data_IF_501351741346
#
_entry.id   IF_501351741346
#
_cell.length_a   1.000
_cell.length_b   1.000
_cell.length_c   1.000
_cell.angle_alpha   90.00
_cell.angle_beta   90.00
_cell.angle_gamma   90.00
#
_symmetry.space_group_name_H-M   'P 1'
#
loop_
_entity.id
_entity.type
_entity.pdbx_description
1 polymer ?
#
# COMPACT_ATOMS: atom_id res chain seq x y z
N UNK A 1 -8.25 -12.04 -19.08
CA UNK A 1 -7.88 -10.98 -20.41
C UNK A 1 -8.47 -9.72 -18.82
N UNK A 2 -7.25 -9.18 -18.36
CA UNK A 2 -7.64 -8.53 -17.59
C UNK A 2 -8.18 -7.16 -17.94
N UNK A 3 -9.37 -6.14 -18.10
CA UNK A 3 -10.26 -5.29 -18.78
C UNK A 3 -9.27 -3.78 -18.66
N UNK A 4 -8.87 -3.54 -19.47
CA UNK A 4 -7.81 -1.99 -19.14
C UNK A 4 -8.46 -0.97 -18.21
N UNK A 5 -9.61 -0.87 -18.12
CA UNK A 5 -9.89 -0.25 -17.54
C UNK A 5 -10.19 -0.19 -15.85
N UNK A 6 -9.46 -1.10 -15.64
CA UNK A 6 -8.68 -1.81 -14.02
C UNK A 6 -7.49 -1.33 -13.42
N UNK A 7 -6.80 -0.43 -14.16
CA UNK A 7 -5.61 -0.35 -14.26
C UNK A 7 -5.27 1.15 -14.10
N UNK A 8 -4.61 1.59 -12.96
CA UNK A 8 -4.62 3.09 -12.43
C UNK A 8 -3.00 2.83 -12.11
N UNK A 9 -1.93 4.32 -12.48
CA UNK A 9 -1.01 4.69 -12.37
C UNK A 9 -1.22 5.19 -10.89
N UNK A 10 -0.39 5.33 -9.57
CA UNK A 10 -0.49 6.14 -8.40
C UNK A 10 0.88 6.50 -8.36
N UNK A 11 0.96 7.62 -8.42
CA UNK A 11 2.51 8.66 -7.83
C UNK A 11 2.16 8.81 -6.17
N UNK A 12 3.06 8.20 -5.34
CA UNK A 12 3.44 8.95 -4.08
C UNK A 12 4.58 9.97 -4.36
N UNK A 13 4.17 11.29 -3.80
CA UNK A 13 5.09 12.63 -3.61
C UNK A 13 5.24 12.18 -1.72
N UNK A 14 6.31 12.32 -1.87
CA UNK A 14 7.16 12.15 -0.13
C UNK A 14 7.38 13.48 0.20
N UNK A 15 6.29 14.09 1.59
CA UNK A 15 6.53 15.29 1.74
C UNK A 15 7.22 15.02 3.06
N UNK A 16 7.58 13.82 3.67
CA UNK A 16 8.80 13.74 4.92
C UNK A 16 9.53 12.36 4.09
N UNK A 17 10.84 12.48 4.99
CA UNK A 17 11.22 11.54 4.82
C UNK A 17 10.76 9.73 5.04
N UNK A 18 10.84 9.00 3.77
CA UNK A 18 10.25 7.59 3.52
C UNK A 18 11.02 6.49 4.73
N UNK A 19 10.99 5.78 5.00
CA UNK A 19 11.95 4.54 5.74
C UNK A 19 11.05 3.08 5.45
N UNK A 20 11.26 2.72 3.94
CA UNK A 20 10.49 1.52 3.87
C UNK A 20 11.88 0.35 4.65
N UNK A 21 11.54 0.36 5.84
CA UNK A 21 12.68 -0.79 6.78
C UNK A 21 12.96 -2.65 5.81
N UNK A 22 13.61 -3.18 5.82
CA UNK A 22 13.87 -4.54 5.69
C UNK A 22 13.09 -5.59 6.25
N UNK A 23 13.12 -4.84 7.76
CA UNK A 23 12.45 -5.97 8.70
C UNK A 23 13.59 -6.21 9.85
N UNK A 24 14.95 -6.73 9.28
CA UNK A 24 15.71 -7.04 10.58
C UNK A 24 16.97 -6.34 10.22
N UNK A 25 17.79 -6.24 11.18
CA UNK A 25 19.32 -5.77 11.11
C UNK A 25 20.18 -6.36 10.51
N UNK A 26 21.00 -5.86 10.26
CA UNK A 26 22.00 -7.17 9.26
C UNK A 26 23.21 -6.02 9.49
N UNK A 27 24.52 -6.68 9.97
CA UNK A 27 25.90 -6.44 10.96
C UNK A 27 25.50 -5.17 11.40
N UNK A 28 26.18 -4.35 11.21
CA UNK A 28 26.76 -2.90 11.51
C UNK A 28 25.34 -2.20 11.08
N UNK A 29 24.04 -2.05 10.36
CA UNK A 29 23.71 -1.39 9.83
C UNK A 29 21.89 -1.17 10.90
N UNK A 30 21.52 -0.46 11.54
CA UNK A 30 21.06 -0.42 11.98
C UNK A 30 19.19 -0.21 11.27
N UNK A 31 18.06 -0.75 10.39
CA UNK A 31 17.11 -0.49 9.79
C UNK A 31 17.44 -0.30 8.77
N UNK A 32 17.96 -1.25 7.72
CA UNK A 32 18.47 -1.16 6.45
C UNK A 32 17.22 -1.03 5.87
N UNK A 33 17.00 -0.21 4.40
CA UNK A 33 16.13 0.24 3.67
C UNK A 33 16.05 -1.16 3.10
N UNK A 34 14.48 -1.17 2.24
CA UNK A 34 14.36 -2.19 1.22
C UNK A 34 14.77 -1.94 -0.12
N UNK A 35 15.33 -2.80 -0.86
CA UNK A 35 16.47 -2.21 -2.07
C UNK A 35 15.72 -3.09 -2.92
N UNK A 36 15.66 -2.90 -4.18
CA UNK A 36 15.67 -4.14 -5.78
C UNK A 36 16.99 -4.88 -5.30
N UNK A 37 16.92 -6.03 -5.72
CA UNK A 37 17.85 -7.14 -5.79
C UNK A 37 18.98 -7.15 -6.47
N UNK A 38 18.47 -6.57 -7.85
CA UNK A 38 19.40 -6.45 -8.95
C UNK A 38 20.09 -5.28 -9.40
N UNK A 39 19.02 -3.91 -9.18
CA UNK A 39 19.87 -2.12 -9.41
C UNK A 39 20.33 -1.98 -7.79
N UNK A 40 20.08 -2.25 -7.07
CA UNK A 40 19.48 -2.04 -5.74
C UNK A 40 19.32 -0.60 -4.98
N UNK A 41 18.93 0.08 -6.05
CA UNK A 41 17.42 1.10 -5.94
C UNK A 41 16.66 0.91 -5.04
N UNK A 42 15.90 2.19 -4.17
CA UNK A 42 15.16 1.89 -2.97
C UNK A 42 13.71 1.51 -3.27
N UNK A 43 13.15 0.72 -3.24
CA UNK A 43 11.71 0.70 -3.12
C UNK A 43 10.84 0.42 -2.08
N UNK A 44 9.54 0.45 -2.44
CA UNK A 44 8.55 -0.09 -1.34
C UNK A 44 7.98 -1.29 -1.82
N UNK A 45 8.07 -2.65 -0.98
CA UNK A 45 6.91 -3.06 -1.30
C UNK A 45 5.75 -2.99 -1.05
N UNK A 46 5.01 -3.79 -2.18
CA UNK A 46 3.68 -3.70 -2.72
C UNK A 46 2.82 -4.23 -1.21
N UNK A 47 3.05 -5.03 -0.15
CA UNK A 47 2.80 -5.13 1.01
C UNK A 47 2.41 -4.21 1.90
N UNK A 48 3.65 -3.35 2.21
CA UNK A 48 3.98 -2.23 3.26
C UNK A 48 3.04 -1.21 2.46
N UNK A 49 2.93 -0.85 1.19
CA UNK A 49 2.15 0.12 0.47
C UNK A 49 0.56 -0.61 1.08
N UNK A 50 0.15 -1.64 0.14
CA UNK A 50 -1.18 -1.69 0.93
C UNK A 50 -1.58 -2.07 2.31
N UNK A 51 -1.04 -2.69 3.35
CA UNK A 51 -0.67 -1.93 4.51
C UNK A 51 -0.66 -0.61 5.23
N UNK A 52 -0.02 0.24 4.53
CA UNK A 52 -0.45 1.30 5.01
C UNK A 52 -1.44 2.20 4.57
N UNK A 53 -2.18 1.83 2.78
CA UNK A 53 -3.11 2.63 2.89
C UNK A 53 -4.41 1.83 3.61
N UNK A 54 -4.17 0.55 3.94
CA UNK A 54 -5.62 -0.11 4.62
C UNK A 54 -5.39 0.46 6.05
N UNK A 55 -4.32 0.56 6.50
CA UNK A 55 -4.24 1.37 8.39
C UNK A 55 -5.03 2.88 7.78
N UNK A 56 -4.93 3.49 7.30
CA UNK A 56 -5.21 5.15 6.85
C UNK A 56 -6.76 4.95 6.44
N UNK A 57 -6.88 3.97 5.79
CA UNK A 57 -8.58 3.67 5.26
C UNK A 57 -9.48 3.89 6.91
N UNK A 58 -8.82 2.47 7.49
CA UNK A 58 -9.65 1.78 8.69
C UNK A 58 -9.53 3.43 9.86
N UNK A 59 -8.64 4.66 9.62
CA UNK A 59 -8.21 4.96 10.89
C UNK A 59 -9.21 6.41 10.49
N UNK A 60 -9.20 7.00 8.95
CA UNK A 60 -9.70 7.95 8.43
C UNK A 60 -10.81 8.28 7.47
N UNK A 61 -11.67 6.78 7.24
CA UNK A 61 -12.34 6.78 5.92
C UNK A 61 -13.29 6.98 6.96
N UNK A 62 -14.74 7.61 6.24
CA UNK A 62 -16.31 8.15 7.01
C UNK A 62 -17.16 6.57 6.61
N UNK A 63 -16.51 6.03 5.61
CA UNK A 63 -17.88 4.64 5.39
C UNK A 63 -15.90 3.69 5.86
N UNK A 64 -16.38 2.83 6.03
CA UNK A 64 -15.29 1.71 6.67
C UNK A 64 -15.78 0.32 6.60
N UNK A 65 -17.09 0.33 6.06
CA UNK A 65 -17.62 -1.37 5.46
C UNK A 65 -16.97 -2.20 4.37
N UNK A 66 -16.44 -0.91 3.38
CA UNK A 66 -15.75 -1.15 2.05
C UNK A 66 -14.00 -1.79 2.37
N UNK A 67 -13.84 -1.94 3.79
CA UNK A 67 -11.99 -2.56 4.59
C UNK A 67 -11.69 -3.64 3.95
N UNK A 68 -12.57 -4.54 4.21
CA UNK A 68 -12.48 -6.20 4.19
C UNK A 68 -12.67 -6.42 2.44
N UNK A 69 -13.40 -6.11 2.15
CA UNK A 69 -13.85 -5.90 0.60
C UNK A 69 -12.55 -5.57 -0.52
N UNK A 70 -12.17 -4.07 -0.29
CA UNK A 70 -10.96 -3.58 -0.40
C UNK A 70 -8.99 -3.70 -0.52
N UNK A 71 -9.11 -4.31 1.02
CA UNK A 71 -7.71 -5.06 1.14
C UNK A 71 -7.82 -6.67 1.43
N UNK A 72 -8.77 -7.14 1.62
CA UNK A 72 -8.63 -8.59 2.53
C UNK A 72 -9.10 -8.76 3.53
N UNK A 73 -9.42 -9.95 3.83
CA UNK A 73 -10.12 -10.43 4.80
C UNK A 73 -9.09 -10.00 6.42
N UNK A 74 -9.11 -9.15 7.57
CA UNK A 74 -8.89 -9.39 8.38
C UNK A 74 -9.43 -9.37 9.60
N UNK A 75 -9.31 -9.88 10.93
CA UNK A 75 -10.14 -10.12 12.26
C UNK A 75 -10.40 -8.55 12.98
N UNK A 76 -8.86 -7.92 13.14
CA UNK A 76 -9.68 -6.79 13.39
C UNK A 76 -11.20 -5.67 12.53
N UNK A 77 -10.88 -6.38 11.21
CA UNK A 77 -11.90 -5.26 10.77
C UNK A 77 -12.96 -6.15 10.11
N UNK A 78 -13.39 -7.37 10.67
CA UNK A 78 -14.57 -7.96 10.70
C UNK A 78 -15.75 -7.24 11.00
N UNK A 79 -15.50 -6.32 11.98
CA UNK A 79 -17.08 -5.61 12.35
C UNK A 79 -17.22 -4.48 11.20
N UNK A 80 -16.40 -4.16 10.17
CA UNK A 80 -16.65 -3.19 9.76
C UNK A 80 -17.64 -4.00 8.19
N UNK A 81 -16.91 -5.53 7.95
CA UNK A 81 -18.00 -6.26 6.89
C UNK A 81 -19.01 -6.76 7.52
N UNK A 82 -19.28 -6.56 8.70
CA UNK A 82 -20.92 -6.91 8.91
C UNK A 82 -21.71 -5.57 8.19
N UNK A 83 -21.45 -4.41 8.83
CA UNK A 83 -22.00 -3.39 8.41
C UNK A 83 -22.09 -3.16 7.04
N UNK A 84 -20.83 -3.62 6.28
CA UNK A 84 -21.13 -3.53 4.81
C UNK A 84 -22.17 -4.68 4.67
N UNK A 85 -22.14 -5.79 4.57
CA UNK A 85 -23.44 -6.60 4.99
C UNK A 85 -24.97 -6.05 4.99
N UNK A 86 -24.72 -5.59 6.20
CA UNK A 86 -26.22 -5.45 6.74
C UNK A 86 -26.77 -4.35 5.79
N UNK A 87 -26.60 -3.40 4.97
CA UNK A 87 -26.77 -2.82 4.00
C UNK A 87 -27.11 -2.73 2.59
N UNK A 88 -27.20 -4.94 2.26
CA UNK A 88 -27.55 -5.35 1.03
C UNK A 88 -28.52 -6.52 1.34
N UNK A 89 -29.53 -6.86 -0.08
CA UNK A 89 -29.86 -7.43 0.03
C UNK A 89 -29.82 -8.93 0.34
N UNK A 90 -29.74 -10.08 0.78
CA UNK A 90 -29.31 -11.71 1.24
C UNK A 90 -28.68 -12.02 -0.24
N UNK A 91 -29.71 -11.58 -1.51
CA UNK A 91 -28.78 -12.42 -2.22
C UNK A 91 -27.18 -11.30 -2.70
N UNK A 92 -27.37 -10.22 -2.42
CA UNK A 92 -26.06 -9.62 -2.88
C UNK A 92 -24.81 -9.67 -1.72
N UNK A 93 -25.49 -10.10 -0.43
CA UNK A 93 -23.95 -10.26 0.36
C UNK A 93 -22.83 -11.09 0.55
N UNK A 94 -21.90 -10.36 0.62
CA UNK A 94 -20.78 -10.76 0.30
C UNK A 94 -20.03 -11.66 1.35
N UNK A 95 -20.39 -13.24 1.53
CA UNK A 95 -19.77 -13.66 2.31
C UNK A 95 -18.12 -14.12 2.97
N UNK A 96 -17.48 -13.36 3.22
CA UNK A 96 -16.56 -13.77 3.88
C UNK A 96 -15.96 -14.62 3.78
N UNK A 97 -15.26 -15.62 3.40
CA UNK A 97 -14.20 -17.09 4.10
C UNK A 97 -13.02 -16.34 4.73
N UNK A 98 -12.44 -17.41 5.43
CA UNK A 98 -11.32 -17.12 5.97
C UNK A 98 -10.11 -17.12 4.81
N UNK A 99 -9.34 -15.79 4.68
CA UNK A 99 -8.50 -16.00 3.52
C UNK A 99 -8.79 -15.28 2.57
N UNK A 100 -9.51 -14.21 2.41
CA UNK A 100 -10.19 -13.76 1.44
C UNK A 100 -9.26 -12.56 0.57
N UNK A 101 -8.71 -12.68 -0.33
CA UNK A 101 -7.82 -11.60 -1.25
C UNK A 101 -9.02 -10.68 -1.53
N UNK A 102 -8.07 -9.16 -1.13
CA UNK A 102 -8.89 -7.91 -1.56
C UNK A 102 -8.90 -7.83 -2.86
N UNK A 103 -10.04 -7.15 -3.28
CA UNK A 103 -9.87 -6.27 -4.46
C UNK A 103 -9.34 -5.83 -5.59
N UNK A 104 -8.18 -4.92 -4.28
CA UNK A 104 -6.88 -3.88 -4.56
C UNK A 104 -6.40 -4.84 -4.53
N UNK A 105 -5.29 -4.55 -6.20
CA UNK A 105 -3.85 -4.98 -6.13
C UNK A 105 -2.95 -4.42 -6.48
N UNK A 106 -1.66 -4.00 -5.66
CA UNK A 106 -0.64 -2.75 -5.52
C UNK A 106 0.49 -3.95 -5.87
N UNK A 107 1.27 -2.99 -6.99
CA UNK A 107 2.96 -3.55 -7.21
C UNK A 107 3.73 -2.85 -6.34
N UNK A 108 4.87 -3.38 -6.32
CA UNK A 108 5.85 -2.46 -5.54
C UNK A 108 5.70 -1.12 -5.89
N UNK A 109 5.97 0.06 -5.40
CA UNK A 109 6.29 1.24 -5.52
C UNK A 109 7.86 1.49 -5.44
N UNK A 110 8.37 1.54 -6.77
CA UNK A 110 9.37 2.14 -7.71
C UNK A 110 9.77 3.76 -7.61
N UNK A 111 10.99 3.81 -7.44
CA UNK A 111 11.43 5.06 -7.24
C UNK A 111 11.24 5.89 -8.59
N UNK A 112 10.77 7.17 -8.89
CA UNK A 112 10.18 7.77 -9.69
C UNK A 112 11.67 8.78 -10.30
N UNK A 113 11.39 9.45 -9.19
CA UNK A 113 13.02 10.47 -9.07
C UNK A 113 13.49 10.89 -7.48
N UNK A 114 14.45 11.67 -7.53
CA UNK A 114 15.05 11.56 -6.57
C UNK A 114 15.62 13.03 -6.15
N UNK A 115 15.55 13.66 -4.96
CA UNK A 115 16.18 14.94 -5.02
C UNK A 115 17.87 15.01 -4.49
N UNK A 116 18.58 15.27 -5.75
CA UNK A 116 19.92 15.42 -5.26
C UNK A 116 20.56 17.25 -5.06
N UNK A 117 21.53 17.42 -4.27
CA UNK A 117 21.87 18.47 -4.02
C UNK A 117 22.78 18.52 -5.20
N UNK A 118 22.74 19.78 -5.63
CA UNK A 118 23.22 20.58 -6.25
C UNK A 118 24.34 21.76 -6.63
N UNK A 119 25.34 22.33 -7.58
CA UNK A 119 25.70 23.13 -7.50
C UNK A 119 24.99 24.63 -8.14
N UNK A 120 23.85 24.00 -8.83
CA UNK A 120 22.83 24.92 -9.52
C UNK A 120 21.86 25.66 -8.87
N UNK A 121 21.08 24.74 -7.93
CA UNK A 121 19.98 24.87 -6.81
C UNK A 121 20.40 23.91 -5.84
N UNK A 122 19.37 24.03 -4.59
CA UNK A 122 19.57 23.47 -3.55
C UNK A 122 19.32 22.36 -3.55
N UNK A 123 18.48 21.88 -4.64
CA UNK A 123 18.36 20.54 -5.05
C UNK A 123 17.81 20.36 -6.18
N UNK A 124 18.57 18.88 -7.28
CA UNK A 124 17.64 18.75 -8.51
C UNK A 124 16.92 17.32 -8.59
N UNK A 125 15.59 16.98 -9.24
CA UNK A 125 15.66 15.74 -9.49
C UNK A 125 16.15 15.14 -10.56
N UNK A 126 16.44 14.05 -10.26
CA UNK A 126 16.50 12.86 -11.17
C UNK A 126 16.01 11.42 -11.19
N UNK A 127 16.11 11.26 -11.99
CA UNK A 127 15.04 9.96 -12.66
C UNK A 127 16.32 8.42 -12.89
#
# INVERSE_FOLDING_TARGET
MLKRDLFSICTFYAVSPIHAGSGSSFAAIDLPIQRERHTKWPHVQASGVKGSMRAHYRDFAKDKSLINFLFGYDRDDAKHHDSYNSKRNENEKFVVKDNFPGAVSLSDAKLLAFPIRSNIAPFVWVT
#
